data_IF_245939386155
#
_entry.id   IF_245939386155
#
_cell.length_a   1.000
_cell.length_b   1.000
_cell.length_c   1.000
_cell.angle_alpha   90.00
_cell.angle_beta   90.00
_cell.angle_gamma   90.00
#
_symmetry.space_group_name_H-M   'P 1'
#
loop_
_entity.id
_entity.type
_entity.pdbx_description
1 polymer ?
#
# COMPACT_ATOMS: atom_id res chain seq x y z
N UNK A 1 35.37 -9.31 -25.88
CA UNK A 1 34.05 -8.57 -26.39
C UNK A 1 32.80 -9.52 -27.19
N UNK A 2 33.32 -10.38 -27.59
CA UNK A 2 32.27 -12.17 -27.77
C UNK A 2 32.13 -12.95 -27.07
N UNK A 3 32.59 -12.99 -25.79
CA UNK A 3 31.75 -13.88 -24.37
C UNK A 3 30.80 -12.59 -23.99
N UNK A 4 30.65 -11.62 -23.93
CA UNK A 4 29.43 -10.80 -23.36
C UNK A 4 28.63 -11.11 -24.40
N UNK A 5 28.34 -11.02 -25.56
CA UNK A 5 27.40 -11.79 -26.11
C UNK A 5 26.53 -12.60 -26.12
N UNK A 6 26.91 -13.82 -25.79
CA UNK A 6 26.59 -15.40 -25.48
C UNK A 6 25.91 -14.74 -24.00
N UNK A 7 26.37 -14.14 -22.75
CA UNK A 7 25.75 -13.90 -21.61
C UNK A 7 24.29 -13.27 -21.91
N UNK A 8 24.05 -12.49 -22.95
CA UNK A 8 22.85 -12.07 -23.43
C UNK A 8 21.80 -12.79 -23.88
N UNK A 9 22.38 -13.60 -24.70
CA UNK A 9 21.72 -14.86 -25.35
C UNK A 9 21.03 -15.85 -24.35
N UNK A 10 22.04 -16.40 -23.79
CA UNK A 10 21.37 -17.55 -22.47
C UNK A 10 20.46 -16.80 -21.74
N UNK A 11 20.47 -15.34 -21.36
CA UNK A 11 19.44 -14.83 -20.26
C UNK A 11 18.09 -14.68 -21.15
N UNK A 12 18.18 -14.48 -22.38
CA UNK A 12 17.21 -14.48 -23.51
C UNK A 12 16.35 -15.98 -23.63
N UNK A 13 17.26 -17.04 -23.58
CA UNK A 13 16.91 -17.82 -23.66
C UNK A 13 16.02 -18.33 -22.20
N UNK A 14 16.70 -17.87 -21.11
CA UNK A 14 15.62 -18.21 -19.69
C UNK A 14 14.45 -17.82 -19.80
N UNK A 15 14.60 -16.46 -20.03
CA UNK A 15 13.41 -15.85 -19.77
C UNK A 15 12.53 -16.12 -21.04
N UNK A 16 13.02 -16.55 -21.83
CA UNK A 16 11.42 -16.91 -23.54
C UNK A 16 11.55 -18.27 -22.64
N UNK A 17 12.49 -19.05 -22.20
CA UNK A 17 11.47 -20.60 -21.32
C UNK A 17 10.50 -20.11 -20.66
N UNK A 18 11.09 -19.55 -19.70
CA UNK A 18 10.00 -19.12 -18.57
C UNK A 18 8.36 -18.69 -19.26
N UNK A 19 8.81 -17.44 -20.07
CA UNK A 19 6.98 -16.86 -20.83
C UNK A 19 6.80 -18.26 -21.23
N UNK A 20 7.43 -18.69 -21.75
CA UNK A 20 6.46 -20.32 -22.61
C UNK A 20 5.53 -20.82 -21.73
N UNK A 21 6.59 -21.26 -20.42
CA UNK A 21 6.23 -21.96 -19.58
C UNK A 21 4.60 -20.97 -18.59
N UNK A 22 4.82 -19.68 -18.34
CA UNK A 22 3.67 -19.42 -18.42
C UNK A 22 2.35 -19.52 -19.03
N UNK A 23 2.65 -19.06 -20.57
CA UNK A 23 1.23 -19.45 -21.32
C UNK A 23 1.15 -20.77 -21.19
N UNK A 24 1.84 -21.77 -20.91
CA UNK A 24 1.24 -23.42 -20.83
C UNK A 24 0.75 -23.40 -19.45
N UNK A 25 1.13 -22.99 -18.50
CA UNK A 25 -0.01 -22.78 -17.06
C UNK A 25 -1.59 -21.83 -17.32
N UNK A 26 -1.46 -20.87 -17.93
CA UNK A 26 -2.47 -20.13 -18.39
C UNK A 26 -3.52 -21.16 -19.60
N UNK A 27 -3.01 -21.55 -20.44
CA UNK A 27 -3.91 -22.70 -21.36
C UNK A 27 -4.59 -23.75 -20.37
N UNK A 28 -3.67 -24.54 -19.33
CA UNK A 28 -4.40 -25.39 -18.46
C UNK A 28 -5.20 -25.30 -17.42
N UNK A 29 -5.63 -23.63 -17.04
CA UNK A 29 -6.26 -23.42 -15.75
C UNK A 29 -7.92 -23.68 -16.53
N UNK A 30 -8.00 -24.36 -15.33
CA UNK A 30 -9.64 -25.37 -15.42
C UNK A 30 -10.36 -24.92 -14.28
N UNK A 31 -11.71 -25.81 -14.19
CA UNK A 31 -12.32 -25.47 -13.00
C UNK A 31 -12.04 -25.66 -11.78
N UNK A 32 -10.45 -26.40 -11.64
CA UNK A 32 -10.36 -26.52 -9.70
C UNK A 32 -9.58 -25.30 -9.56
N UNK A 33 -8.99 -23.92 -10.67
CA UNK A 33 -8.47 -23.38 -9.94
C UNK A 33 -10.30 -22.26 -10.16
N UNK A 34 -11.22 -22.27 -10.52
CA UNK A 34 -12.17 -21.67 -10.14
C UNK A 34 -13.02 -22.33 -8.62
N UNK A 35 -13.04 -23.27 -8.56
CA UNK A 35 -13.49 -23.92 -7.21
C UNK A 35 -12.08 -23.54 -6.15
N UNK A 36 -11.14 -23.63 -6.39
CA UNK A 36 -9.86 -22.77 -5.46
C UNK A 36 -9.72 -21.51 -5.11
N UNK A 37 -10.29 -20.88 -5.70
CA UNK A 37 -10.18 -19.60 -5.91
C UNK A 37 -11.73 -19.26 -5.11
N UNK A 38 -12.97 -19.66 -5.71
CA UNK A 38 -14.30 -19.88 -4.26
C UNK A 38 -13.87 -20.05 -3.11
N UNK A 39 -13.04 -21.20 -2.74
CA UNK A 39 -12.93 -21.43 -1.31
C UNK A 39 -11.79 -20.64 -1.11
N UNK A 40 -11.29 -20.10 -1.77
CA UNK A 40 -10.80 -18.84 -0.63
C UNK A 40 -11.12 -17.61 -0.63
N UNK A 41 -12.14 -17.70 -1.19
CA UNK A 41 -12.66 -16.24 -1.41
C UNK A 41 -13.69 -16.26 -0.18
N UNK A 42 -14.49 -17.72 0.37
CA UNK A 42 -15.26 -17.68 1.46
C UNK A 42 -14.70 -18.44 2.63
N UNK A 43 -13.71 -18.40 2.66
CA UNK A 43 -12.71 -18.99 4.18
C UNK A 43 -13.02 -17.82 5.23
N UNK A 44 -13.84 -18.22 6.37
CA UNK A 44 -14.11 -17.80 7.28
C UNK A 44 -13.07 -17.63 8.33
N UNK A 45 -11.69 -18.63 8.04
CA UNK A 45 -10.31 -18.37 8.89
C UNK A 45 -9.33 -17.61 8.28
N UNK A 46 -8.55 -18.30 7.80
CA UNK A 46 -7.36 -17.78 7.35
C UNK A 46 -6.73 -19.00 6.33
N UNK A 47 -5.76 -17.81 5.37
CA UNK A 47 -5.44 -19.06 3.86
C UNK A 47 -4.43 -19.02 4.97
N UNK A 48 -3.92 -20.77 4.93
CA UNK A 48 -2.09 -21.06 5.40
C UNK A 48 -1.72 -21.66 3.91
N UNK A 49 -0.47 -21.20 3.94
CA UNK A 49 0.49 -21.16 2.72
C UNK A 49 1.59 -22.56 3.39
N UNK A 50 1.91 -23.64 2.57
CA UNK A 50 3.09 -24.35 2.91
C UNK A 50 3.57 -24.82 1.87
N UNK A 51 4.95 -25.13 2.27
CA UNK A 51 5.83 -25.30 1.47
C UNK A 51 7.26 -25.99 1.84
N UNK A 52 7.85 -26.78 1.05
CA UNK A 52 9.63 -27.16 1.22
C UNK A 52 10.17 -25.85 0.14
N UNK A 53 11.22 -25.68 0.75
CA UNK A 53 12.35 -25.52 0.24
C UNK A 53 12.03 -24.19 -0.56
N UNK A 54 12.27 -24.35 -2.50
CA UNK A 54 12.11 -23.00 -3.03
C UNK A 54 10.59 -22.51 -2.96
N UNK A 55 9.48 -23.84 -3.06
CA UNK A 55 7.99 -23.80 -3.06
C UNK A 55 7.69 -22.76 -1.62
N UNK A 56 8.61 -23.28 -0.80
CA UNK A 56 8.14 -22.36 0.63
C UNK A 56 8.61 -21.22 0.06
N UNK A 57 9.57 -20.78 -0.84
CA UNK A 57 9.77 -19.30 -0.36
C UNK A 57 9.05 -18.30 -1.09
N UNK A 58 8.42 -19.60 -2.45
CA UNK A 58 7.00 -19.11 -3.55
C UNK A 58 5.64 -19.15 -2.15
N UNK A 59 5.33 -19.99 -1.80
CA UNK A 59 4.47 -20.00 -0.87
C UNK A 59 4.73 -18.79 0.96
N UNK A 60 6.00 -18.15 0.79
CA UNK A 60 5.49 -16.69 1.98
C UNK A 60 5.62 -15.83 0.77
N UNK A 61 5.83 -16.01 -0.39
CA UNK A 61 5.22 -14.40 -1.29
C UNK A 61 3.96 -14.44 -1.54
N UNK A 62 3.55 -15.66 -2.12
CA UNK A 62 2.22 -15.99 -2.45
C UNK A 62 1.10 -15.28 -0.77
N UNK A 63 1.78 -16.11 0.16
CA UNK A 63 0.63 -15.54 1.24
C UNK A 63 0.79 -13.73 1.94
N UNK A 64 2.26 -13.12 2.11
CA UNK A 64 2.36 -11.97 1.67
C UNK A 64 1.62 -11.00 0.90
N UNK A 65 1.58 -11.50 -0.28
CA UNK A 65 0.45 -11.33 -1.67
C UNK A 65 -0.78 -10.87 -1.07
N UNK A 66 -1.21 -12.46 -0.70
CA UNK A 66 -2.64 -12.23 -0.62
C UNK A 66 -3.28 -11.30 0.55
N UNK A 67 -2.11 -11.50 1.80
CA UNK A 67 -2.61 -10.47 3.31
C UNK A 67 -2.21 -9.06 2.72
N UNK A 68 -1.39 -8.56 1.57
CA UNK A 68 -1.34 -7.18 1.51
C UNK A 68 -2.38 -6.77 0.12
N UNK A 69 -3.12 -7.96 -0.04
CA UNK A 69 -4.77 -7.69 -1.43
C UNK A 69 -5.25 -7.97 -0.78
N UNK A 70 -6.06 -7.96 0.54
CA UNK A 70 -7.37 -8.65 1.03
C UNK A 70 -7.34 -9.81 1.95
N UNK A 71 -7.26 -10.67 1.44
CA UNK A 71 -7.29 -11.62 1.72
C UNK A 71 -5.86 -12.57 3.06
N UNK A 72 -6.51 -12.55 4.03
CA UNK A 72 -5.88 -12.69 5.21
C UNK A 72 -5.01 -14.23 5.27
N UNK A 73 -3.40 -14.12 5.19
CA UNK A 73 -2.93 -15.15 5.30
C UNK A 73 -1.58 -14.88 5.83
N UNK A 74 -0.84 -16.31 5.65
CA UNK A 74 0.24 -17.07 6.45
C UNK A 74 0.88 -17.96 6.03
N UNK A 75 2.25 -18.21 6.05
CA UNK A 75 2.78 -18.98 5.37
C UNK A 75 3.25 -19.91 6.89
N UNK A 76 3.29 -21.21 7.09
CA UNK A 76 4.05 -22.16 8.10
C UNK A 76 4.68 -23.11 6.97
N UNK A 77 5.61 -23.41 7.64
CA UNK A 77 6.80 -24.55 7.44
C UNK A 77 6.12 -25.97 7.52
N UNK A 78 6.50 -26.92 6.75
CA UNK A 78 5.57 -27.83 7.01
C UNK A 78 6.36 -28.95 7.99
N UNK A 79 7.89 -28.90 8.35
CA UNK A 79 8.67 -29.27 9.23
C UNK A 79 8.21 -28.68 10.16
N UNK A 80 8.32 -27.41 10.60
CA UNK A 80 7.95 -27.04 11.84
C UNK A 80 6.37 -27.14 12.69
N UNK A 81 5.58 -27.31 11.25
CA UNK A 81 4.13 -27.53 11.15
C UNK A 81 4.03 -29.56 11.95
N UNK A 82 5.01 -30.36 11.57
CA UNK A 82 5.04 -31.46 11.82
C UNK A 82 5.74 -31.79 13.54
N UNK A 83 6.03 -30.37 13.98
CA UNK A 83 7.00 -30.32 15.12
C UNK A 83 5.62 -29.40 16.36
N UNK A 84 4.96 -29.05 16.19
CA UNK A 84 3.92 -28.56 16.91
C UNK A 84 3.40 -27.09 16.04
N UNK A 85 3.60 -26.53 14.71
CA UNK A 85 3.10 -25.27 14.29
C UNK A 85 1.87 -25.49 13.85
N UNK A 86 1.47 -27.14 13.78
CA UNK A 86 0.34 -27.73 13.38
C UNK A 86 -0.58 -27.07 14.24
N UNK A 87 -0.70 -26.46 15.03
CA UNK A 87 -1.74 -25.80 15.75
C UNK A 87 -2.15 -24.41 15.66
N UNK A 88 -1.40 -23.82 14.88
CA UNK A 88 -1.45 -22.71 13.89
C UNK A 88 -2.67 -22.98 13.31
N UNK A 89 -2.56 -23.61 12.87
CA UNK A 89 -3.71 -24.21 11.53
C UNK A 89 -5.51 -24.27 12.57
N UNK A 90 -6.26 -24.05 12.10
CA UNK A 90 -7.68 -24.01 13.05
C UNK A 90 -9.35 -24.69 12.22
N UNK A 91 -9.85 -24.91 13.05
CA UNK A 91 -10.92 -24.94 11.71
C UNK A 91 -11.53 -23.78 11.21
N UNK A 92 -12.31 -24.13 9.92
CA UNK A 92 -12.46 -22.87 8.88
C UNK A 92 -11.20 -22.33 8.05
N UNK A 93 -10.39 -22.53 8.33
CA UNK A 93 -9.03 -22.36 7.88
C UNK A 93 -9.04 -22.87 6.10
N UNK A 94 -8.90 -22.47 5.61
CA UNK A 94 -8.16 -23.38 4.03
C UNK A 94 -6.78 -23.50 3.46
N UNK A 95 -6.19 -24.09 3.51
CA UNK A 95 -4.51 -24.60 3.36
C UNK A 95 -4.19 -24.96 1.72
N UNK A 96 -3.26 -24.21 1.46
CA UNK A 96 -2.92 -24.30 0.29
C UNK A 96 -1.13 -24.78 0.03
N UNK A 97 -1.30 -26.45 -0.04
CA UNK A 97 0.04 -26.90 -0.29
C UNK A 97 0.82 -26.89 -1.33
N UNK A 98 1.90 -26.11 -1.84
CA UNK A 98 2.88 -26.17 -2.98
C UNK A 98 3.80 -27.18 -2.60
N UNK A 99 4.04 -28.39 -3.81
CA UNK A 99 5.09 -29.01 -4.57
C UNK A 99 5.21 -29.01 -5.67
N UNK A 100 6.47 -29.22 -5.97
CA UNK A 100 6.49 -29.74 -7.91
C UNK A 100 6.09 -30.86 -8.48
N UNK A 101 6.47 -31.79 -7.47
CA UNK A 101 6.54 -33.48 -7.42
C UNK A 101 5.28 -34.12 -6.65
N UNK A 102 5.05 -33.19 -5.83
CA UNK A 102 3.69 -33.54 -5.13
C UNK A 102 3.88 -34.56 -3.82
N UNK A 103 4.94 -35.16 -4.38
CA UNK A 103 5.75 -36.34 -2.87
C UNK A 103 6.41 -35.99 -1.85
N UNK A 104 6.35 -34.45 -1.23
CA UNK A 104 6.90 -34.53 0.03
C UNK A 104 6.62 -34.86 1.31
N UNK A 105 8.11 -35.54 1.75
CA UNK A 105 7.06 -36.39 2.72
C UNK A 105 6.97 -35.47 4.15
N UNK A 106 7.65 -34.31 4.21
CA UNK A 106 7.53 -33.33 5.30
C UNK A 106 5.49 -33.02 5.12
N UNK A 107 5.25 -32.60 4.04
CA UNK A 107 3.94 -32.18 3.67
C UNK A 107 2.89 -33.44 4.00
N UNK A 108 3.19 -34.93 3.27
CA UNK A 108 2.66 -35.86 3.55
C UNK A 108 2.44 -36.34 5.13
N UNK A 109 3.48 -36.20 5.61
CA UNK A 109 3.21 -36.31 7.18
C UNK A 109 2.06 -35.51 7.93
N UNK A 110 1.75 -34.55 7.51
CA UNK A 110 0.52 -33.61 7.90
C UNK A 110 -0.68 -33.58 7.81
N UNK A 111 -0.46 -34.30 6.48
CA UNK A 111 -2.07 -34.29 5.61
C UNK A 111 -2.91 -35.15 6.66
N UNK A 112 -2.75 -35.99 7.11
CA UNK A 112 -3.76 -36.77 7.63
C UNK A 112 -4.64 -36.22 9.23
N UNK A 113 -3.40 -35.59 10.00
CA UNK A 113 -3.82 -34.29 10.85
C UNK A 113 -4.87 -33.07 10.52
N UNK A 114 -3.98 -32.76 9.08
CA UNK A 114 -5.03 -31.42 8.17
C UNK A 114 -6.44 -32.25 8.21
N UNK A 115 -6.81 -33.36 7.85
CA UNK A 115 -8.00 -33.92 7.14
C UNK A 115 -8.66 -34.42 8.46
N UNK A 116 -7.99 -33.99 9.70
CA UNK A 116 -9.12 -34.17 11.12
C UNK A 116 -10.10 -32.80 11.20
N UNK A 117 -9.39 -31.68 10.72
CA UNK A 117 -9.74 -30.71 10.62
C UNK A 117 -11.21 -30.22 10.05
N UNK A 118 -11.81 -29.53 10.22
CA UNK A 118 -12.33 -29.01 9.22
C UNK A 118 -12.19 -27.42 8.60
N UNK A 119 -11.17 -28.41 7.56
CA UNK A 119 -10.67 -27.50 6.64
C UNK A 119 -10.48 -27.34 5.21
N UNK A 120 -10.45 -26.70 4.17
CA UNK A 120 -10.48 -27.36 2.71
C UNK A 120 -8.49 -27.15 2.43
N UNK A 121 -7.94 -28.15 2.02
CA UNK A 121 -6.88 -28.31 1.83
C UNK A 121 -6.79 -28.49 -0.37
N UNK A 122 -5.97 -27.18 -0.30
CA UNK A 122 -5.81 -26.83 -1.69
C UNK A 122 -4.74 -27.48 -2.03
N UNK A 123 -4.33 -28.48 -3.24
CA UNK A 123 -2.48 -28.24 -3.50
C UNK A 123 -2.43 -28.25 -4.95
N UNK A 124 -1.30 -27.61 -4.93
CA UNK A 124 -0.86 -27.14 -6.51
C UNK A 124 0.89 -28.12 -6.59
N UNK A 125 0.76 -28.77 -7.70
CA UNK A 125 1.24 -29.65 -8.21
C UNK A 125 1.90 -30.08 -9.75
N UNK A 126 2.77 -30.12 -10.16
CA UNK A 126 3.01 -30.57 -11.53
C UNK A 126 2.25 -31.94 -12.06
N UNK A 127 2.01 -32.63 -10.52
CA UNK A 127 1.54 -33.94 -11.27
C UNK A 127 0.19 -34.39 -10.46
N UNK A 128 -0.86 -34.73 -11.25
CA UNK A 128 -2.19 -35.07 -10.87
C UNK A 128 -2.21 -36.38 -10.49
N UNK A 129 -1.79 -37.51 -10.19
CA UNK A 129 -1.19 -38.53 -10.23
C UNK A 129 -0.49 -38.56 -8.77
N UNK A 130 -0.20 -37.53 -8.10
CA UNK A 130 0.58 -37.70 -6.95
C UNK A 130 0.12 -37.47 -5.86
N UNK A 131 0.32 -38.33 -4.49
CA UNK A 131 0.15 -38.51 -3.15
C UNK A 131 -0.40 -36.89 -2.86
N UNK A 132 0.46 -36.10 -2.95
CA UNK A 132 -0.67 -34.71 -2.36
C UNK A 132 -1.69 -34.39 -3.11
N UNK A 133 -1.76 -34.67 -4.28
CA UNK A 133 -2.91 -34.30 -5.23
C UNK A 133 -3.92 -35.18 -5.13
N UNK A 134 -3.82 -36.71 -4.86
CA UNK A 134 -4.90 -37.49 -4.28
C UNK A 134 -5.56 -36.93 -3.02
N UNK A 135 -4.80 -36.35 -1.76
CA UNK A 135 -5.42 -36.50 -1.38
C UNK A 135 -6.02 -34.70 -0.46
N UNK A 136 -5.52 -34.16 -1.81
CA UNK A 136 -6.29 -32.84 -1.66
C UNK A 136 -7.71 -32.65 -2.28
N UNK A 137 -8.66 -31.71 -1.68
CA UNK A 137 -9.94 -31.48 -2.07
C UNK A 137 -10.11 -30.72 -2.97
N UNK A 138 -9.26 -29.80 -3.56
CA UNK A 138 -9.09 -29.38 -4.74
C UNK A 138 -7.69 -29.30 -5.35
N UNK A 139 -7.28 -29.96 -6.15
CA UNK A 139 -5.73 -30.10 -7.08
C UNK A 139 -5.62 -28.84 -8.46
N UNK A 140 -4.95 -28.12 -7.91
CA UNK A 140 -4.34 -27.41 -9.32
C UNK A 140 -2.91 -27.87 -10.04
N UNK A 141 -3.34 -28.19 -11.40
CA UNK A 141 -1.92 -28.28 -11.95
C UNK A 141 -1.25 -27.32 -12.31
N UNK A 142 -0.06 -27.61 -12.03
CA UNK A 142 0.86 -26.24 -12.68
C UNK A 142 2.36 -27.10 -12.86
N UNK A 143 1.84 -27.87 -14.00
CA UNK A 143 3.13 -28.31 -14.69
C UNK A 143 3.72 -27.35 -15.92
N UNK A 144 5.16 -27.48 -16.33
CA UNK A 144 5.92 -26.96 -17.22
C UNK A 144 6.36 -28.06 -17.91
N UNK A 145 6.65 -27.64 -19.22
CA UNK A 145 7.32 -28.75 -20.39
C UNK A 145 8.94 -28.47 -19.97
N UNK A 146 9.49 -27.83 -19.50
CA UNK A 146 10.62 -27.40 -19.81
C UNK A 146 11.20 -26.53 -18.41
N UNK A 147 12.26 -27.01 -18.02
CA UNK A 147 12.84 -26.15 -16.97
C UNK A 147 13.80 -25.00 -17.79
N UNK A 148 14.40 -23.44 -17.23
CA UNK A 148 15.03 -22.58 -17.88
C UNK A 148 16.45 -23.46 -17.38
N UNK A 149 17.05 -24.22 -16.46
CA UNK A 149 17.95 -24.79 -16.47
C UNK A 149 18.74 -25.94 -17.06
N UNK A 150 19.72 -25.28 -17.71
CA UNK A 150 20.23 -26.21 -19.22
C UNK A 150 20.38 -27.64 -18.93
N UNK A 151 20.69 -27.97 -16.98
CA UNK A 151 20.94 -29.59 -16.75
C UNK A 151 19.37 -30.12 -16.04
N UNK A 152 18.85 -28.91 -16.38
CA UNK A 152 16.98 -29.68 -16.05
C UNK A 152 16.68 -29.90 -14.41
N UNK A 153 18.03 -29.41 -13.83
CA UNK A 153 17.72 -29.76 -11.97
C UNK A 153 17.15 -28.48 -10.91
N UNK A 154 17.37 -27.20 -11.50
CA UNK A 154 17.16 -26.51 -10.53
C UNK A 154 15.68 -25.77 -10.88
N UNK A 155 15.02 -26.13 -10.59
CA UNK A 155 13.92 -25.44 -10.67
C UNK A 155 13.81 -23.89 -10.40
N UNK A 156 13.45 -23.23 -11.89
CA UNK A 156 12.90 -22.27 -12.57
C UNK A 156 12.00 -21.83 -13.17
N UNK A 157 11.77 -22.40 -14.46
CA UNK A 157 10.40 -22.20 -15.05
C UNK A 157 9.35 -22.21 -14.21
N UNK A 158 9.36 -23.70 -13.22
CA UNK A 158 8.29 -23.86 -12.60
C UNK A 158 7.59 -23.30 -11.67
N UNK A 159 9.07 -22.70 -11.02
CA UNK A 159 8.63 -21.92 -10.02
C UNK A 159 7.85 -20.61 -10.04
N UNK A 160 8.68 -19.79 -11.28
CA UNK A 160 8.06 -19.07 -11.83
C UNK A 160 6.19 -18.93 -12.25
N UNK A 161 6.56 -20.09 -12.83
CA UNK A 161 5.15 -20.78 -13.00
C UNK A 161 3.83 -20.54 -11.90
N UNK A 162 4.61 -21.43 -10.64
CA UNK A 162 3.67 -21.17 -9.53
C UNK A 162 3.65 -20.13 -8.62
N UNK A 163 4.59 -19.02 -8.78
CA UNK A 163 4.69 -17.52 -8.47
C UNK A 163 3.37 -16.53 -8.90
N UNK A 164 3.46 -16.93 -10.51
CA UNK A 164 2.44 -16.41 -11.65
C UNK A 164 1.00 -16.87 -11.33
N UNK A 165 0.66 -17.99 -10.81
CA UNK A 165 -0.55 -18.80 -10.00
C UNK A 165 -0.97 -18.33 -9.39
N UNK A 166 -0.28 -18.05 -8.47
CA UNK A 166 0.08 -17.26 -6.39
C UNK A 166 -0.42 -15.88 -7.39
N UNK A 167 -0.07 -15.30 -7.77
CA UNK A 167 -0.41 -14.04 -7.94
C UNK A 167 -1.85 -13.90 -9.03
N UNK A 168 -1.98 -14.71 -9.80
CA UNK A 168 -3.34 -15.10 -10.30
C UNK A 168 -4.64 -15.19 -9.22
N UNK A 169 -4.10 -15.88 -8.15
CA UNK A 169 -4.99 -16.17 -7.25
C UNK A 169 -5.54 -14.96 -6.33
N UNK A 170 -4.47 -14.36 -6.21
CA UNK A 170 -4.78 -13.18 -5.23
C UNK A 170 -5.51 -11.81 -5.45
N UNK A 171 -4.70 -11.77 -7.43
CA UNK A 171 -5.86 -10.47 -8.10
C UNK A 171 -7.10 -10.93 -8.08
N UNK A 172 -7.47 -12.23 -8.72
CA UNK A 172 -8.85 -12.78 -8.87
C UNK A 172 -9.90 -12.80 -7.10
N UNK A 173 -9.12 -12.70 -6.11
CA UNK A 173 -9.94 -12.44 -4.68
C UNK A 173 -9.70 -11.09 -4.63
N UNK A 174 -8.88 -9.87 -4.89
CA UNK A 174 -8.78 -8.61 -4.82
C UNK A 174 -10.21 -7.84 -5.68
N UNK A 175 -10.18 -8.80 -6.78
CA UNK A 175 -11.44 -8.13 -7.93
C UNK A 175 -12.53 -8.65 -6.93
N UNK A 176 -12.80 -9.83 -6.55
CA UNK A 176 -14.11 -10.61 -6.28
C UNK A 176 -14.32 -9.81 -4.49
N UNK A 177 -13.36 -9.02 -4.22
CA UNK A 177 -13.63 -8.62 -2.84
C UNK A 177 -13.92 -6.84 -3.25
N UNK A 178 -13.96 -6.38 -4.48
CA UNK A 178 -13.96 -5.40 -5.17
C UNK A 178 -12.89 -4.29 -3.83
N UNK A 179 -11.88 -5.24 -4.03
CA UNK A 179 -10.57 -4.01 -2.74
C UNK A 179 -10.20 -2.89 -3.39
N UNK A 180 -10.17 -2.08 -2.75
CA UNK A 180 -10.15 -0.52 -3.10
C UNK A 180 -8.27 0.17 -2.69
N UNK A 181 -7.73 1.29 -3.13
CA UNK A 181 -7.00 1.92 -2.93
C UNK A 181 -6.71 1.99 -1.14
N UNK A 182 -7.87 2.72 -1.18
CA UNK A 182 -8.13 2.96 0.56
C UNK A 182 -7.73 1.49 1.34
N UNK A 183 -8.12 0.70 1.17
CA UNK A 183 -8.07 -0.53 1.47
C UNK A 183 -6.06 -1.25 1.40
N UNK A 184 -6.04 -0.95 0.30
CA UNK A 184 -4.35 -1.52 0.31
C UNK A 184 -3.61 -0.25 1.04
N UNK A 185 -4.18 0.81 1.33
CA UNK A 185 -3.24 1.98 2.28
C UNK A 185 -3.41 1.51 3.46
N UNK A 186 -4.70 1.05 4.04
CA UNK A 186 -4.71 0.36 5.01
C UNK A 186 -2.89 -0.92 5.86
N UNK A 187 -2.78 -1.46 4.34
CA UNK A 187 -2.34 -2.73 4.53
C UNK A 187 -0.95 -2.45 4.26
N UNK A 188 -0.90 -0.92 3.66
CA UNK A 188 0.39 -0.22 3.52
C UNK A 188 0.55 0.76 4.60
N UNK A 189 0.46 1.05 5.62
CA UNK A 189 0.58 2.61 6.40
C UNK A 189 1.65 3.62 6.18
N UNK A 190 3.22 3.31 6.16
CA UNK A 190 4.57 3.05 6.09
C UNK A 190 4.62 3.78 4.48
N UNK A 191 3.80 3.16 3.67
CA UNK A 191 4.17 3.34 2.15
C UNK A 191 4.15 5.14 1.26
N UNK A 192 4.55 4.78 0.89
CA UNK A 192 4.12 6.20 -0.24
C UNK A 192 2.65 6.47 -0.87
N UNK A 193 1.83 5.13 -0.78
CA UNK A 193 0.74 5.28 -0.97
C UNK A 193 -0.12 5.15 0.25
N UNK A 194 0.22 4.63 0.81
CA UNK A 194 -0.31 4.74 2.60
C UNK A 194 -0.37 5.92 2.83
N UNK A 195 0.67 6.97 3.23
CA UNK A 195 0.66 8.36 3.87
C UNK A 195 -0.02 9.08 1.97
N UNK A 196 -0.32 9.20 1.18
CA UNK A 196 -0.98 9.43 0.47
C UNK A 196 -2.66 9.65 0.85
N UNK A 197 -2.73 8.49 0.80
CA UNK A 197 -4.18 8.09 1.72
C UNK A 197 -4.80 8.35 2.54
N UNK A 198 -3.56 8.23 3.32
CA UNK A 198 -3.95 8.24 5.34
C UNK A 198 -3.69 9.33 5.66
N UNK A 199 -2.98 9.78 5.37
CA UNK A 199 -2.65 11.27 6.12
C UNK A 199 -3.36 12.49 6.87
N UNK A 200 -4.00 13.17 7.22
CA UNK A 200 -4.65 13.95 7.19
C UNK A 200 -4.26 15.21 7.64
N UNK A 201 -4.84 16.37 7.51
CA UNK A 201 -4.35 18.00 7.49
C UNK A 201 -3.69 18.24 9.48
N UNK A 202 -4.79 17.52 10.00
CA UNK A 202 -4.39 17.37 11.37
C UNK A 202 -2.92 16.74 11.98
N UNK A 203 -2.40 15.64 10.77
CA UNK A 203 -0.80 15.23 11.20
C UNK A 203 0.24 16.21 10.74
N UNK A 204 0.00 17.16 9.75
CA UNK A 204 1.03 17.44 9.31
C UNK A 204 1.02 19.28 9.23
N UNK A 205 0.05 20.12 9.64
CA UNK A 205 -0.03 21.19 10.17
C UNK A 205 0.56 22.23 11.27
N UNK A 206 0.47 22.81 11.24
CA UNK A 206 1.66 23.99 12.31
C UNK A 206 0.49 24.13 13.07
N UNK A 207 0.48 24.02 14.52
CA UNK A 207 -0.09 24.27 15.69
C UNK A 207 -0.04 25.26 16.26
N UNK A 208 -0.18 25.92 17.85
CA UNK A 208 0.35 26.14 18.74
C UNK A 208 1.12 27.29 18.71
N UNK A 209 1.97 27.36 19.82
CA UNK A 209 2.87 28.44 19.33
C UNK A 209 3.73 28.61 18.31
N UNK A 210 3.65 27.39 16.99
CA UNK A 210 3.88 27.06 15.17
C UNK A 210 3.49 28.22 14.42
N UNK A 211 1.78 28.87 15.14
CA UNK A 211 1.24 28.99 14.34
C UNK A 211 1.08 30.27 13.88
N UNK A 212 0.91 30.75 12.70
CA UNK A 212 1.68 32.37 12.07
C UNK A 212 0.42 33.03 12.73
N UNK A 213 0.37 34.00 14.09
CA UNK A 213 -1.54 34.41 14.04
C UNK A 213 -0.96 35.97 14.70
N UNK A 214 -1.96 36.75 14.35
CA UNK A 214 -2.05 38.10 15.10
C UNK A 214 -3.70 38.59 14.99
N UNK A 215 -4.16 39.54 15.87
CA UNK A 215 -5.04 39.80 16.55
C UNK A 215 -5.47 41.19 15.72
N UNK A 216 -7.00 41.53 15.62
CA UNK A 216 -7.12 42.19 14.63
C UNK A 216 -6.45 43.91 15.00
N UNK A 217 -6.50 44.71 14.80
CA UNK A 217 -5.87 45.88 15.33
C UNK A 217 -3.88 45.87 15.68
N UNK A 218 -3.67 44.53 15.31
CA UNK A 218 -1.99 44.56 15.24
C UNK A 218 -1.35 45.83 13.97
N UNK A 219 -0.63 46.68 14.70
CA UNK A 219 0.18 47.39 13.89
C UNK A 219 1.04 46.69 12.91
N UNK A 220 1.37 47.15 11.52
CA UNK A 220 1.41 46.00 10.03
C UNK A 220 2.78 45.93 10.68
N UNK A 221 3.53 46.34 10.86
CA UNK A 221 5.33 46.11 11.00
C UNK A 221 5.07 45.32 12.29
N UNK A 222 4.52 45.02 13.05
CA UNK A 222 4.75 44.00 14.30
C UNK A 222 4.26 42.60 13.13
N UNK A 223 3.32 42.73 12.49
CA UNK A 223 2.11 41.41 11.65
C UNK A 223 3.32 40.81 11.11
N UNK A 224 4.14 41.74 9.44
CA UNK A 224 5.31 41.26 9.38
C UNK A 224 6.43 40.66 10.00
N UNK A 225 7.02 41.10 11.19
CA UNK A 225 8.08 40.76 11.85
C UNK A 225 6.92 39.15 12.26
N UNK A 226 6.49 39.00 12.62
CA UNK A 226 5.64 37.39 13.23
C UNK A 226 5.36 36.92 11.96
N UNK A 227 4.92 37.31 10.64
CA UNK A 227 4.91 36.30 9.95
C UNK A 227 6.39 36.04 9.39
N UNK A 228 7.56 36.74 9.21
CA UNK A 228 8.54 36.29 9.08
C UNK A 228 9.22 35.39 9.77
N UNK A 229 9.17 35.51 11.58
CA UNK A 229 9.57 34.51 12.62
C UNK A 229 8.90 33.08 12.81
N UNK A 230 7.50 33.40 11.74
CA UNK A 230 6.95 31.80 11.59
C UNK A 230 6.99 31.38 10.20
N UNK A 231 7.70 31.88 9.51
CA UNK A 231 8.28 31.05 8.20
C UNK A 231 7.67 30.47 7.29
N UNK A 232 5.86 30.77 7.34
CA UNK A 232 4.73 29.92 6.50
C UNK A 232 4.57 30.73 5.47
N UNK A 233 5.04 32.10 4.84
CA UNK A 233 4.77 33.06 3.90
C UNK A 233 3.14 33.18 4.44
N UNK A 234 2.38 33.01 5.26
CA UNK A 234 1.06 34.02 5.48
C UNK A 234 0.90 33.99 6.63
N UNK A 235 0.29 34.76 7.48
CA UNK A 235 -0.14 35.24 8.41
C UNK A 235 -1.65 35.08 8.65
N UNK A 236 -2.64 34.53 9.19
CA UNK A 236 -3.69 34.57 9.70
C UNK A 236 -3.74 35.96 11.12
N UNK A 237 -5.24 36.34 10.70
CA UNK A 237 -5.65 37.73 11.41
C UNK A 237 -6.87 37.06 11.95
N UNK A 238 -7.22 37.42 13.50
CA UNK A 238 -8.01 36.57 14.20
C UNK A 238 -8.67 37.68 15.18
N UNK A 239 -9.85 37.57 15.62
CA UNK A 239 -10.50 38.52 16.85
C UNK A 239 -9.87 37.78 17.98
N UNK A 240 -10.73 38.36 19.22
CA UNK A 240 -10.32 38.34 20.17
C UNK A 240 -10.83 36.73 20.84
N UNK A 241 -11.21 35.71 19.98
CA UNK A 241 -12.16 34.50 20.43
C UNK A 241 -11.70 33.61 19.13
N UNK A 242 -10.12 33.89 18.69
CA UNK A 242 -9.24 33.41 17.85
C UNK A 242 -10.16 32.74 16.41
N UNK A 243 -11.36 33.55 16.40
CA UNK A 243 -11.99 33.05 14.81
C UNK A 243 -11.15 33.88 14.03
N UNK A 244 -11.33 32.87 12.92
CA UNK A 244 -10.56 33.84 11.74
C UNK A 244 -11.40 35.13 11.08
N UNK A 245 -10.32 36.16 10.38
CA UNK A 245 -11.14 36.82 9.85
C UNK A 245 -10.23 37.54 8.85
N UNK A 246 -9.21 36.85 8.44
CA UNK A 246 -8.30 37.16 7.11
C UNK A 246 -7.06 37.05 7.00
N UNK A 247 -6.23 36.97 6.20
CA UNK A 247 -4.90 36.08 5.84
C UNK A 247 -4.33 37.43 5.37
N UNK A 248 -2.74 37.39 5.45
CA UNK A 248 -1.85 38.69 4.95
C UNK A 248 -0.61 37.28 4.54
N UNK A 249 -0.14 37.69 3.33
CA UNK A 249 0.71 37.10 2.34
C UNK A 249 2.04 37.80 2.28
N UNK A 250 3.00 36.80 2.13
CA UNK A 250 4.07 37.43 1.40
C UNK A 250 4.12 38.02 0.30
N UNK A 251 3.26 37.55 -0.84
CA UNK A 251 2.29 38.64 -1.89
C UNK A 251 1.90 39.31 -2.06
N UNK A 252 1.10 39.63 -0.73
CA UNK A 252 0.37 40.58 -0.25
C UNK A 252 1.04 41.62 0.25
N UNK A 253 2.59 41.47 1.07
CA UNK A 253 3.52 42.25 1.46
C UNK A 253 4.12 42.89 0.00
N UNK A 254 4.56 42.05 -1.13
CA UNK A 254 5.29 42.99 -2.33
C UNK A 254 4.24 43.45 -2.89
N UNK A 255 3.06 43.43 -3.09
CA UNK A 255 1.99 44.31 -3.68
C UNK A 255 2.78 45.63 -3.02
N UNK A 256 1.78 45.33 -1.82
CA UNK A 256 1.84 46.82 -0.90
C UNK A 256 3.11 47.59 -0.97
N UNK A 257 4.27 47.23 -0.94
CA UNK A 257 5.65 47.79 -1.09
C UNK A 257 5.62 48.03 -2.25
N UNK A 258 4.44 47.92 -3.61
CA UNK A 258 4.35 48.85 -5.20
C UNK A 258 3.72 49.70 -4.88
N UNK A 259 2.46 49.39 -3.95
CA UNK A 259 1.68 50.66 -4.11
C UNK A 259 1.53 51.45 -2.76
N UNK A 260 2.48 51.89 -1.83
CA UNK A 260 2.98 52.86 -0.72
C UNK A 260 4.21 52.69 -0.43
N UNK A 261 4.60 53.53 -0.54
CA UNK A 261 6.09 53.77 0.41
C UNK A 261 6.03 54.06 1.51
N UNK A 262 4.71 54.36 2.23
CA UNK A 262 5.48 54.56 3.84
C UNK A 262 4.09 53.28 4.67
N UNK A 263 4.61 52.85 5.03
CA UNK A 263 3.53 51.81 6.21
C UNK A 263 3.51 52.40 7.67
N UNK A 264 4.06 53.45 7.80
CA UNK A 264 3.97 53.91 9.40
C UNK A 264 2.38 54.00 9.61
N UNK A 265 1.77 53.29 10.95
CA UNK A 265 0.47 53.49 11.01
C UNK A 265 -0.71 52.71 10.58
N UNK A 266 -0.29 51.72 9.55
CA UNK A 266 -1.49 51.06 9.06
C UNK A 266 -1.30 50.20 10.14
N UNK A 267 -2.53 49.79 10.32
CA UNK A 267 -2.62 48.20 11.25
C UNK A 267 -2.83 47.04 10.11
N UNK A 268 -2.99 45.66 10.03
CA UNK A 268 -3.17 44.26 9.40
C UNK A 268 -4.38 44.32 8.58
N UNK A 269 -5.47 44.96 9.26
CA UNK A 269 -6.61 45.14 8.99
C UNK A 269 -7.16 45.24 8.05
N UNK A 270 -6.29 46.31 7.81
CA UNK A 270 -6.36 47.66 6.36
C UNK A 270 -5.73 47.29 4.84
N UNK A 271 -4.82 45.89 5.20
CA UNK A 271 -4.65 45.52 4.10
C UNK A 271 -4.61 43.74 3.66
N UNK A 272 -5.11 43.37 5.09
CA UNK A 272 -5.41 41.55 4.90
C UNK A 272 -6.70 40.96 3.52
N UNK A 273 -6.29 40.10 3.36
CA UNK A 273 -7.57 39.61 2.42
C UNK A 273 -8.70 38.87 3.73
N UNK A 274 -10.32 39.36 3.43
CA UNK A 274 -10.83 38.95 4.45
C UNK A 274 -11.61 37.99 4.24
N UNK A 275 -11.56 37.08 3.12
CA UNK A 275 -11.73 35.67 2.65
C UNK A 275 -10.26 34.91 2.43
N UNK A 276 -9.69 33.97 3.62
CA UNK A 276 -8.80 33.08 3.36
C UNK A 276 -9.25 32.06 2.98
N UNK A 277 -8.78 31.20 1.92
CA UNK A 277 -8.67 29.71 2.01
C UNK A 277 -8.58 28.90 3.21
N UNK A 278 -9.27 27.93 3.56
CA UNK A 278 -9.50 27.13 4.80
C UNK A 278 -9.54 25.77 4.13
N UNK A 279 -8.82 25.06 5.35
CA UNK A 279 -9.66 23.40 5.21
C UNK A 279 -10.16 23.08 6.67
N UNK A 280 -10.51 21.72 6.53
CA UNK A 280 -10.55 21.07 8.17
C UNK A 280 -9.50 20.24 7.99
N UNK A 281 -9.11 20.40 9.52
CA UNK A 281 -8.11 19.72 9.92
C UNK A 281 -8.42 17.95 9.84
N UNK A 282 -9.53 17.35 9.65
CA UNK A 282 -9.97 16.20 9.30
C UNK A 282 -9.56 16.25 8.27
N UNK A 283 -9.63 16.61 6.76
CA UNK A 283 -9.52 16.13 5.14
C UNK A 283 -8.16 15.83 5.33
N UNK A 284 -8.15 14.89 4.51
CA UNK A 284 -6.99 14.45 3.95
C UNK A 284 -5.66 15.52 3.56
N UNK A 285 -4.28 15.28 3.30
CA UNK A 285 -3.66 15.87 2.87
C UNK A 285 -3.26 16.15 1.80
N UNK A 286 -3.60 15.23 0.77
CA UNK A 286 -4.17 14.93 -0.86
C UNK A 286 -5.35 16.03 -1.00
N UNK A 287 -6.03 16.39 -0.19
CA UNK A 287 -7.43 17.46 -0.46
C UNK A 287 -6.87 18.89 -0.15
N UNK A 288 -5.56 18.92 1.11
CA UNK A 288 -5.52 20.52 0.97
C UNK A 288 -4.28 20.59 -0.30
N UNK A 289 -4.17 19.57 -0.79
CA UNK A 289 -3.05 20.02 -1.85
C UNK A 289 -3.73 20.26 -3.32
N UNK A 290 -5.22 19.61 -3.66
CA UNK A 290 -5.77 19.83 -4.63
C UNK A 290 -6.94 21.40 -4.26
N UNK A 291 -6.57 22.09 -3.17
CA UNK A 291 -7.29 22.91 -2.49
C UNK A 291 -6.12 24.64 -3.26
N UNK A 292 -5.18 23.87 -1.89
CA UNK A 292 -3.70 24.82 -3.30
C UNK A 292 -3.90 25.29 -4.53
N UNK A 293 -3.69 24.12 -5.28
CA UNK A 293 -3.64 23.92 -6.89
C UNK A 293 -4.78 24.67 -7.26
N UNK A 294 -6.31 24.38 -7.39
CA UNK A 294 -6.99 25.22 -7.56
C UNK A 294 -7.34 26.39 -7.27
N UNK A 295 -6.83 27.13 -6.16
CA UNK A 295 -7.06 28.42 -6.10
C UNK A 295 -5.72 29.21 -5.94
N UNK A 296 -4.88 28.40 -6.83
CA UNK A 296 -3.23 29.03 -6.44
C UNK A 296 -2.57 29.71 -5.89
N UNK A 297 -2.65 29.15 -4.16
CA UNK A 297 -2.16 29.64 -2.99
C UNK A 297 -1.65 28.48 -2.58
N UNK A 298 -0.41 28.79 -1.89
CA UNK A 298 0.84 28.47 -1.11
C UNK A 298 0.78 27.44 0.18
N UNK A 299 -0.51 28.35 0.56
CA UNK A 299 -0.53 27.54 2.07
C UNK A 299 -2.43 27.62 1.92
N UNK A 300 -3.06 27.26 3.32
CA UNK A 300 -3.65 26.95 3.88
C UNK A 300 -4.01 27.38 5.50
N UNK A 301 -5.12 27.94 5.39
CA UNK A 301 -5.33 28.09 7.00
C UNK A 301 -6.48 26.71 7.26
N UNK A 302 -6.04 26.30 8.62
CA UNK A 302 -7.15 24.98 9.11
C UNK A 302 -8.00 25.59 10.03
N UNK A 303 -9.08 25.44 10.06
CA UNK A 303 -10.22 25.94 11.13
C UNK A 303 -11.31 24.75 11.80
N UNK A 304 -11.94 24.89 12.71
CA UNK A 304 -12.69 24.14 13.00
C UNK A 304 -13.96 24.46 12.33
N UNK A 305 -15.25 24.05 12.80
CA UNK A 305 -16.49 23.74 12.93
C UNK A 305 -16.92 25.47 13.05
N UNK A 306 -16.49 26.12 13.94
CA UNK A 306 -16.91 26.92 14.29
C UNK A 306 -16.07 28.35 13.79
N UNK A 307 -15.43 27.98 12.56
CA UNK A 307 -14.52 28.80 11.90
C UNK A 307 -12.84 29.97 13.12
N UNK A 308 -12.89 28.80 14.38
CA UNK A 308 -11.80 29.09 15.03
C UNK A 308 -10.50 28.72 14.38
N UNK A 309 -9.65 29.46 14.36
CA UNK A 309 -8.08 28.76 14.03
C UNK A 309 -7.11 27.80 14.86
N UNK A 310 -7.42 26.71 14.40
CA UNK A 310 -6.59 25.66 15.02
C UNK A 310 -5.28 25.46 14.30
N UNK A 311 -4.89 25.71 13.40
CA UNK A 311 -4.07 25.13 12.18
C UNK A 311 -3.35 26.24 11.07
N UNK A 312 -2.12 25.68 10.51
CA UNK A 312 -1.82 26.46 9.39
C UNK A 312 -1.04 25.09 8.50
N UNK A 313 -1.05 25.16 7.46
CA UNK A 313 -0.06 24.64 6.31
C UNK A 313 0.70 25.01 5.37
N UNK A 314 1.50 24.74 4.92
CA UNK A 314 2.10 25.09 3.11
C UNK A 314 2.54 23.85 2.63
N UNK A 315 2.83 24.27 1.15
CA UNK A 315 3.35 23.46 0.42
C UNK A 315 4.60 22.83 0.16
N UNK A 316 5.24 23.35 1.73
CA UNK A 316 6.49 22.46 2.00
C UNK A 316 6.14 21.20 3.10
N UNK A 317 5.42 21.78 3.94
CA UNK A 317 4.46 20.43 4.15
C UNK A 317 4.13 19.42 3.82
N UNK A 318 3.33 19.53 2.54
CA UNK A 318 2.91 18.64 1.94
C UNK A 318 4.48 17.72 1.18
N UNK A 319 5.28 18.71 0.94
CA UNK A 319 6.38 17.93 0.56
C UNK A 319 7.57 17.46 1.49
N UNK A 320 7.56 17.65 2.50
CA UNK A 320 8.32 16.69 4.01
C UNK A 320 7.35 15.67 3.98
N UNK A 321 6.00 15.54 3.79
CA UNK A 321 5.37 15.02 4.14
C UNK A 321 5.15 13.79 3.01
N UNK A 322 5.93 13.86 1.74
CA UNK A 322 5.86 12.79 0.18
C UNK A 322 4.80 13.01 -0.39
N UNK A 323 3.95 14.23 -0.17
CA UNK A 323 2.30 14.02 -0.90
C UNK A 323 2.46 14.14 -1.99
N UNK A 324 3.19 15.04 -2.73
CA UNK A 324 3.46 15.78 -3.64
C UNK A 324 4.76 14.73 -4.53
#
# INVERSE_FOLDING_TARGET
MAENGKYLDWAREVLHTEAEGLREIAAELDENFVLAADALLHCKGRVVITGMGKSGHIGRKMAATMASTGTPAFFVHPAEAAHGDLGMIVDNDVVVAISNSGESDEIAAIIPALKRKDITLVCITARPDSTMARHADIHITASVSKEACPLGLAPTTSTTAVMALGDALAVVLLRARAFTPDDFALSHPAGSLGKRLLLRVADIMHKGGGLPAVRLGTPLKEAIVSMSEKGLGMLAVTDGQCRLKGVFTDGDLRRLFQECDNFTGLSIDEVMHTHPKTISAERLATEALKVMQANHVNGLLVTDADGVLIGALNMHDLLAARIV
#
